data_IF_876099803060
#
_entry.id   IF_876099803060
#
_cell.length_a   1.000
_cell.length_b   1.000
_cell.length_c   1.000
_cell.angle_alpha   90.00
_cell.angle_beta   90.00
_cell.angle_gamma   90.00
#
_symmetry.space_group_name_H-M   'P 1'
#
loop_
_entity.id
_entity.type
_entity.pdbx_description
1 polymer ?
#
# COMPACT_ATOMS: atom_id res chain seq x y z
N UNK A 1 -1.88 -15.24 11.21
CA UNK A 1 -1.55 -14.36 11.23
C UNK A 1 -0.08 -13.03 11.30
N UNK A 2 -0.47 -12.83 10.31
CA UNK A 2 0.92 -12.20 9.97
C UNK A 2 1.26 -10.45 10.61
N UNK A 3 0.19 -9.19 11.13
CA UNK A 3 0.26 -8.15 11.95
C UNK A 3 -1.09 -8.37 12.12
N UNK A 4 -1.16 -7.82 13.52
CA UNK A 4 -2.41 -7.76 14.74
C UNK A 4 -2.61 -6.32 15.05
N UNK A 5 -3.07 -5.52 14.59
CA UNK A 5 -3.35 -3.71 15.13
C UNK A 5 -4.65 -4.54 16.43
N UNK A 6 -4.49 -3.77 17.51
CA UNK A 6 -5.26 -3.93 18.80
C UNK A 6 -5.81 -2.55 19.38
N UNK A 7 -6.70 -1.73 18.89
CA UNK A 7 -7.23 -0.63 19.72
C UNK A 7 -6.42 0.74 19.57
N UNK A 8 -5.55 0.62 18.33
CA UNK A 8 -4.85 2.25 18.07
C UNK A 8 -4.95 2.83 17.90
N UNK A 9 -5.10 3.89 18.86
CA UNK A 9 -5.59 5.23 18.68
C UNK A 9 -3.55 6.39 18.55
N UNK A 10 -4.22 6.95 17.75
CA UNK A 10 -3.03 8.32 17.72
C UNK A 10 -3.64 9.68 17.43
N UNK A 11 -3.16 10.51 18.19
CA UNK A 11 -3.63 11.74 18.29
C UNK A 11 -2.43 12.91 17.97
N UNK A 12 -2.46 13.82 17.10
CA UNK A 12 -1.63 15.12 16.75
C UNK A 12 -1.75 16.30 17.10
N UNK A 13 -1.63 17.34 17.63
CA UNK A 13 -2.07 18.84 17.91
C UNK A 13 -3.35 18.67 18.47
N UNK A 14 -3.90 18.07 19.31
CA UNK A 14 -5.21 17.92 20.01
C UNK A 14 -6.22 17.36 18.87
N UNK A 15 -5.82 17.05 17.77
CA UNK A 15 -6.47 15.91 16.71
C UNK A 15 -6.73 14.75 17.18
N UNK A 16 -7.12 13.82 16.59
CA UNK A 16 -7.76 12.44 16.77
C UNK A 16 -7.42 11.85 15.35
N UNK A 17 -6.31 11.16 15.06
CA UNK A 17 -5.75 10.79 13.58
C UNK A 17 -6.81 9.28 13.75
N UNK A 18 -5.91 8.62 14.46
CA UNK A 18 -6.77 7.19 14.46
C UNK A 18 -7.26 7.00 15.90
N UNK A 19 -8.87 6.42 15.78
CA UNK A 19 -9.89 6.08 17.29
C UNK A 19 -10.04 4.71 17.61
N UNK A 20 -9.15 4.07 17.93
CA UNK A 20 -9.25 2.89 18.35
C UNK A 20 -9.46 1.40 17.35
N UNK A 21 -8.84 1.69 16.73
CA UNK A 21 -8.62 1.31 15.55
C UNK A 21 -8.00 -0.38 15.39
N UNK A 22 -9.31 -1.68 14.96
CA UNK A 22 -8.06 -2.75 15.59
C UNK A 22 -8.29 -3.04 13.50
N UNK A 23 -7.41 -4.12 13.42
CA UNK A 23 -7.29 -4.69 11.84
C UNK A 23 -6.34 -5.42 12.13
N UNK A 24 -6.61 -6.84 11.17
CA UNK A 24 -5.66 -8.14 11.21
C UNK A 24 -4.75 -8.17 9.42
N UNK A 25 -4.06 -8.44 9.68
CA UNK A 25 -3.58 -9.01 8.32
C UNK A 25 -3.27 -10.20 8.46
N UNK A 26 -3.05 -11.05 6.91
CA UNK A 26 -2.58 -12.22 7.21
C UNK A 26 -1.92 -12.20 5.59
N UNK A 27 -0.95 -13.25 5.16
CA UNK A 27 0.13 -13.30 4.18
C UNK A 27 -0.94 -13.59 3.07
N UNK A 28 -0.55 -13.64 1.59
CA UNK A 28 -1.48 -13.79 0.25
C UNK A 28 -2.62 -13.01 0.34
N UNK A 29 -2.53 -11.85 0.43
CA UNK A 29 -3.63 -10.60 1.02
C UNK A 29 -3.28 -9.06 -0.17
N UNK A 30 -4.19 -8.82 -0.87
CA UNK A 30 -4.17 -7.65 -1.01
C UNK A 30 -5.60 -7.00 -0.16
N UNK A 31 -5.16 -5.85 0.69
CA UNK A 31 -5.54 -5.27 1.35
C UNK A 31 -5.61 -3.39 0.71
N UNK A 32 -7.34 -2.74 0.33
CA UNK A 32 -6.97 -1.69 -0.10
C UNK A 32 -7.59 -1.26 1.08
N UNK A 33 -7.11 0.18 1.51
CA UNK A 33 -7.10 1.08 2.50
C UNK A 33 -8.04 2.38 1.67
N UNK A 34 -9.28 2.53 1.84
CA UNK A 34 -10.03 3.80 1.02
C UNK A 34 -10.45 4.88 2.55
N UNK A 35 -10.76 5.72 1.66
CA UNK A 35 -11.91 6.56 2.74
C UNK A 35 -11.34 8.51 1.82
N UNK A 36 -11.90 9.15 2.69
CA UNK A 36 -11.41 10.45 2.00
C UNK A 36 -10.15 11.03 2.91
N UNK A 37 -9.74 12.44 1.89
CA UNK A 37 -8.45 13.07 2.93
C UNK A 37 -8.87 13.28 3.79
N UNK A 38 -7.90 13.34 4.68
CA UNK A 38 -8.01 13.63 6.05
C UNK A 38 -8.41 12.44 7.07
N UNK A 39 -8.80 11.23 5.96
CA UNK A 39 -9.55 9.89 7.06
C UNK A 39 -8.64 9.33 7.90
N UNK A 40 -6.93 9.40 7.86
CA UNK A 40 -6.22 8.33 8.56
C UNK A 40 -5.47 7.69 7.86
N UNK A 41 -5.50 7.49 6.42
CA UNK A 41 -5.14 6.56 5.76
C UNK A 41 -3.56 6.24 5.84
N UNK A 42 -2.88 7.27 5.72
CA UNK A 42 -1.42 7.23 6.02
C UNK A 42 -0.90 7.17 7.07
N UNK A 43 -1.72 8.21 8.06
CA UNK A 43 -1.43 7.19 9.31
C UNK A 43 -1.65 6.60 10.05
N UNK A 44 -2.06 5.15 9.11
CA UNK A 44 -2.66 3.85 9.65
C UNK A 44 -1.50 3.21 8.64
N UNK A 45 -1.00 3.98 7.67
CA UNK A 45 0.19 2.76 7.25
C UNK A 45 1.58 3.05 7.91
N UNK A 46 1.56 4.47 8.08
CA UNK A 46 2.91 4.62 9.23
C UNK A 46 3.21 3.50 10.75
N UNK A 47 1.28 3.70 11.35
CA UNK A 47 1.34 2.74 12.46
C UNK A 47 1.65 1.47 12.06
N UNK A 48 1.31 0.79 10.84
CA UNK A 48 1.48 -0.65 10.56
C UNK A 48 2.99 -0.55 10.30
N UNK A 49 3.91 0.48 9.67
CA UNK A 49 5.42 0.49 9.13
C UNK A 49 5.87 0.43 10.80
N UNK A 50 5.28 0.58 11.87
CA UNK A 50 6.51 0.87 13.13
C UNK A 50 6.88 2.11 12.84
N UNK A 51 6.68 3.19 11.92
CA UNK A 51 7.51 4.58 11.80
C UNK A 51 7.07 5.41 13.36
N UNK A 52 5.87 5.03 13.23
CA UNK A 52 4.65 6.28 14.08
C UNK A 52 4.27 5.39 15.05
N UNK A 53 4.54 5.61 16.76
CA UNK A 53 4.46 4.75 17.26
C UNK A 53 2.82 5.31 17.77
N UNK A 54 2.14 4.39 18.00
CA UNK A 54 0.57 4.90 18.97
C UNK A 54 0.82 5.01 20.51
N UNK A 55 -0.05 5.94 20.21
CA UNK A 55 -0.10 6.47 21.56
C UNK A 55 -1.09 5.59 22.96
N UNK A 56 -2.15 4.82 22.37
CA UNK A 56 -3.03 3.86 22.78
C UNK A 56 -2.84 2.08 22.19
N UNK A 57 -2.93 1.07 22.36
CA UNK A 57 -3.21 0.08 21.50
C UNK A 57 -2.13 -1.06 21.58
N UNK A 58 -1.99 -2.05 20.96
CA UNK A 58 -0.68 -3.07 20.53
C UNK A 58 -1.11 -3.31 18.94
N UNK A 59 0.67 -3.22 18.54
CA UNK A 59 0.74 -3.86 16.97
C UNK A 59 1.78 -4.85 17.08
N UNK A 60 1.13 -5.71 16.91
CA UNK A 60 2.12 -7.44 16.93
C UNK A 60 2.10 -7.71 15.65
N UNK A 61 3.42 -7.80 15.32
CA UNK A 61 3.98 -8.93 14.37
C UNK A 61 4.15 -10.42 14.66
N UNK A 62 3.44 -11.73 14.09
CA UNK A 62 3.43 -12.73 14.57
C UNK A 62 3.68 -13.24 15.83
N UNK A 63 2.79 -12.57 16.56
CA UNK A 63 2.51 -12.62 18.01
C UNK A 63 3.50 -12.04 18.90
N UNK A 64 4.41 -11.08 18.38
CA UNK A 64 5.63 -10.24 19.29
C UNK A 64 4.74 -9.05 18.68
N UNK A 65 5.41 -8.06 19.79
CA UNK A 65 5.15 -6.32 19.91
C UNK A 65 6.24 -6.10 18.89
N UNK A 66 5.42 -5.54 17.53
CA UNK A 66 6.16 -4.79 16.82
C UNK A 66 7.43 -3.70 17.34
N UNK A 67 7.15 -3.25 18.73
CA UNK A 67 8.59 -2.40 19.23
C UNK A 67 9.48 -3.14 19.71
N UNK A 68 9.31 -4.69 19.29
CA UNK A 68 10.74 -5.57 19.82
C UNK A 68 11.60 -5.79 18.71
N UNK A 69 11.32 -5.35 17.66
CA UNK A 69 11.93 -5.65 16.56
C UNK A 69 12.66 -3.89 16.26
N UNK A 70 14.12 -4.51 16.03
CA UNK A 70 15.23 -3.09 15.41
C UNK A 70 14.82 -2.64 13.94
N UNK A 71 14.89 -1.34 13.80
CA UNK A 71 14.76 -0.93 12.33
C UNK A 71 15.59 -1.92 11.10
N UNK A 72 16.45 -2.13 11.30
CA UNK A 72 16.86 -3.43 10.27
C UNK A 72 16.24 -4.40 10.08
N UNK A 73 16.14 -5.10 11.66
CA UNK A 73 14.93 -6.16 11.45
C UNK A 73 13.69 -6.04 10.96
N UNK A 74 13.13 -4.86 10.88
CA UNK A 74 11.82 -4.48 10.48
C UNK A 74 11.89 -4.13 8.99
N UNK A 75 13.30 -3.26 8.28
CA UNK A 75 13.53 -3.63 7.05
C UNK A 75 13.59 -4.43 5.94
N UNK A 76 13.63 -5.94 6.93
CA UNK A 76 14.07 -6.93 6.11
C UNK A 76 12.72 -7.82 6.12
N UNK A 77 11.83 -7.24 6.80
CA UNK A 77 10.39 -8.12 6.84
C UNK A 77 9.33 -7.18 6.01
N UNK A 78 9.38 -5.80 5.99
CA UNK A 78 8.09 -4.81 5.49
C UNK A 78 9.02 -3.60 4.55
N UNK A 79 8.37 -3.45 3.87
CA UNK A 79 8.52 -1.93 2.43
C UNK A 79 7.95 -1.03 3.19
N UNK A 80 7.69 0.06 2.91
CA UNK A 80 6.91 1.38 2.60
C UNK A 80 7.35 2.09 1.52
N UNK A 81 6.31 2.28 0.92
CA UNK A 81 6.71 3.44 0.12
C UNK A 81 5.51 4.27 0.82
N UNK A 82 6.28 5.77 0.89
CA UNK A 82 5.24 6.92 0.94
C UNK A 82 4.92 7.47 -0.02
N UNK A 83 3.69 7.96 0.15
CA UNK A 83 3.10 9.25 -1.00
C UNK A 83 4.29 10.65 -1.08
N UNK A 84 5.07 11.34 0.13
CA UNK A 84 5.91 12.13 -0.96
C UNK A 84 7.34 11.37 -0.56
N UNK A 85 8.17 11.40 -1.75
CA UNK A 85 9.05 11.36 -1.77
C UNK A 85 10.21 11.77 -1.93
N UNK A 86 11.20 11.83 -1.35
CA UNK A 86 12.50 12.98 -0.80
C UNK A 86 13.03 13.12 -2.18
N UNK A 87 13.13 13.79 -2.83
CA UNK A 87 14.53 14.62 -3.81
C UNK A 87 15.91 14.01 -3.03
N UNK A 88 16.11 13.13 -4.29
CA UNK A 88 17.24 12.27 -4.20
C UNK A 88 18.50 12.95 -5.39
N UNK A 89 18.51 13.98 -5.22
CA UNK A 89 19.80 14.69 -6.05
C UNK A 89 20.93 14.07 -6.38
N UNK A 90 21.60 13.49 -7.42
CA UNK A 90 22.71 13.38 -7.62
C UNK A 90 22.20 11.82 -7.68
N UNK A 91 21.28 10.84 -7.25
CA UNK A 91 21.34 9.88 -7.70
C UNK A 91 20.99 9.43 -8.97
N UNK A 92 20.94 8.17 -9.48
CA UNK A 92 20.44 7.46 -10.48
C UNK A 92 19.20 6.61 -10.47
N UNK A 93 18.60 6.56 -11.08
CA UNK A 93 17.51 5.58 -11.01
C UNK A 93 17.64 3.96 -10.33
N UNK A 94 18.85 3.74 -11.34
CA UNK A 94 20.06 2.51 -10.65
C UNK A 94 19.86 2.78 -8.66
N UNK A 95 20.71 3.79 -7.98
CA UNK A 95 21.03 3.83 -6.72
C UNK A 95 19.65 4.25 -6.06
N UNK A 96 18.89 4.62 -6.55
CA UNK A 96 17.37 4.24 -5.80
C UNK A 96 16.84 2.87 -5.79
N UNK A 97 16.91 2.35 -6.56
CA UNK A 97 16.62 0.90 -6.44
C UNK A 97 17.40 0.14 -5.51
N UNK A 98 18.47 0.50 -5.55
CA UNK A 98 19.74 -0.52 -5.18
C UNK A 98 19.42 0.42 -3.19
N UNK A 99 19.16 1.23 -2.58
CA UNK A 99 18.33 1.40 -1.37
C UNK A 99 17.91 0.89 -0.72
N UNK A 100 16.29 0.04 -1.44
CA UNK A 100 15.92 -0.75 -1.29
C UNK A 100 16.61 -2.12 -0.31
N UNK A 101 17.60 -2.60 -0.70
CA UNK A 101 18.37 -3.79 -0.58
C UNK A 101 19.41 -3.22 0.55
N UNK A 102 19.67 -2.27 0.78
CA UNK A 102 20.68 -1.79 2.07
C UNK A 102 19.98 -2.32 3.38
N UNK A 103 19.42 -2.97 3.81
CA UNK A 103 18.74 -3.71 4.90
C UNK A 103 19.07 -5.15 4.91
N UNK A 104 19.68 -5.68 3.27
CA UNK A 104 19.61 -7.17 3.75
C UNK A 104 21.27 -7.41 3.36
N UNK A 105 21.99 -5.96 3.33
CA UNK A 105 23.14 -6.33 2.97
C UNK A 105 24.20 -5.74 1.48
N UNK A 106 25.06 -6.92 1.32
CA UNK A 106 25.89 -6.69 -0.35
C UNK A 106 24.56 -6.79 -1.33
N UNK A 107 24.36 -5.52 -1.39
CA UNK A 107 23.22 -5.54 -3.38
C UNK A 107 23.90 -7.04 -3.96
N UNK A 108 25.13 -6.59 -4.53
CA UNK A 108 25.84 -7.88 -5.06
C UNK A 108 24.81 -9.55 -5.04
N UNK A 109 24.86 -10.19 -3.60
CA UNK A 109 23.87 -10.94 -3.16
C UNK A 109 22.18 -11.07 -3.61
N UNK A 110 22.20 -9.80 -3.95
CA UNK A 110 20.62 -9.69 -3.84
C UNK A 110 20.32 -9.20 -5.67
N UNK A 111 21.09 -9.38 -6.49
CA UNK A 111 20.63 -8.90 -7.63
C UNK A 111 19.96 -9.44 -8.61
N UNK A 112 18.99 -10.90 -8.40
CA UNK A 112 17.98 -11.35 -8.99
C UNK A 112 16.94 -10.82 -8.79
N UNK A 113 16.42 -10.29 -7.10
CA UNK A 113 15.59 -9.59 -6.76
C UNK A 113 15.74 -8.18 -7.36
N UNK A 114 17.12 -7.58 -7.33
CA UNK A 114 16.88 -5.84 -8.15
C UNK A 114 16.26 -6.49 -9.12
N UNK A 115 16.84 -7.14 -10.40
CA UNK A 115 16.44 -7.36 -11.65
C UNK A 115 14.71 -7.67 -11.78
N UNK A 116 14.30 -8.99 -10.89
CA UNK A 116 12.94 -8.99 -10.90
C UNK A 116 12.12 -7.94 -10.60
N UNK A 117 12.48 -6.95 -9.72
CA UNK A 117 11.74 -5.62 -8.70
C UNK A 117 11.93 -5.20 -10.23
N UNK A 118 12.91 -4.60 -11.08
CA UNK A 118 13.07 -3.56 -12.02
C UNK A 118 12.37 -4.17 -12.73
N UNK A 119 12.12 -5.37 -13.78
CA UNK A 119 10.95 -5.71 -14.56
C UNK A 119 9.50 -5.88 -14.57
N UNK A 120 9.11 -5.90 -13.42
CA UNK A 120 7.84 -6.24 -12.31
C UNK A 120 7.64 -4.47 -12.46
N UNK A 121 8.35 -3.43 -11.88
CA UNK A 121 7.89 -2.55 -11.94
C UNK A 121 7.95 -1.70 -13.61
N UNK A 122 8.79 -2.71 -14.78
CA UNK A 122 8.56 -2.11 -15.73
C UNK A 122 9.77 -0.24 -15.88
N UNK A 123 10.91 -0.47 -14.95
CA UNK A 123 11.59 0.40 -14.69
C UNK A 123 12.88 0.19 -15.75
N UNK A 124 13.29 -0.64 -16.33
CA UNK A 124 14.41 -0.79 -16.78
C UNK A 124 15.18 0.43 -17.65
N UNK A 125 14.39 0.63 -18.54
CA UNK A 125 14.67 2.10 -19.11
C UNK A 125 15.10 3.15 -18.22
N UNK A 126 14.78 3.74 -17.29
CA UNK A 126 14.83 4.52 -16.18
C UNK A 126 16.07 4.69 -15.41
N UNK A 127 16.54 3.44 -15.04
CA UNK A 127 18.12 2.97 -14.44
C UNK A 127 18.97 3.98 -14.65
N UNK A 128 19.68 4.37 -15.68
CA UNK A 128 20.91 4.77 -16.25
C UNK A 128 20.64 6.33 -15.64
N UNK A 129 19.31 7.23 -16.33
CA UNK A 129 18.75 8.25 -15.92
C UNK A 129 18.83 8.94 -14.40
N UNK A 130 19.11 10.24 -14.32
CA UNK A 130 19.50 10.59 -13.22
C UNK A 130 17.81 11.18 -12.42
N UNK A 131 17.52 10.65 -11.33
CA UNK A 131 16.38 10.30 -10.77
C UNK A 131 15.42 11.47 -11.12
N UNK A 132 15.99 12.67 -10.55
CA UNK A 132 15.50 14.00 -10.50
C UNK A 132 15.12 14.43 -11.84
N UNK A 133 15.67 14.08 -13.05
CA UNK A 133 15.05 14.38 -14.31
C UNK A 133 13.75 13.46 -14.63
N UNK A 134 13.17 12.79 -14.32
CA UNK A 134 12.81 11.53 -14.12
C UNK A 134 10.82 12.41 -14.21
N UNK A 135 10.29 12.00 -14.89
CA UNK A 135 8.64 12.52 -14.61
C UNK A 135 8.22 11.75 -13.06
N UNK A 136 7.63 12.63 -12.54
CA UNK A 136 6.43 12.06 -11.39
C UNK A 136 6.49 10.20 -11.65
N UNK A 137 5.67 10.06 -12.50
CA UNK A 137 5.01 8.68 -13.02
C UNK A 137 6.50 7.76 -13.64
N UNK A 138 7.72 7.92 -13.81
CA UNK A 138 9.26 7.54 -14.02
C UNK A 138 9.58 7.42 -12.83
N UNK A 139 9.36 8.24 -11.61
CA UNK A 139 9.72 8.62 -10.34
C UNK A 139 9.01 7.25 -9.61
N UNK A 140 7.21 7.15 -9.99
CA UNK A 140 7.01 6.26 -8.81
C UNK A 140 7.44 4.92 -9.43
N UNK A 141 7.82 4.88 -10.61
CA UNK A 141 8.02 3.39 -11.25
C UNK A 141 9.51 3.02 -10.58
N UNK A 142 10.22 3.55 -10.45
CA UNK A 142 11.67 3.59 -9.97
C UNK A 142 11.53 3.42 -8.57
N UNK A 143 10.31 4.35 -7.81
CA UNK A 143 10.49 3.91 -6.46
C UNK A 143 9.26 2.38 -5.79
N UNK A 144 8.47 2.28 -7.20
CA UNK A 144 7.79 1.14 -7.04
C UNK A 144 8.86 -0.60 -6.82
N UNK A 145 9.81 0.09 -7.82
CA UNK A 145 11.03 -0.83 -7.35
C UNK A 145 11.61 -0.90 -6.82
N UNK A 146 12.14 0.34 -6.31
CA UNK A 146 13.01 -0.27 -5.04
C UNK A 146 12.25 -0.64 -3.99
N UNK A 147 10.94 -0.47 -3.33
CA UNK A 147 10.14 -1.62 -3.04
C UNK A 147 10.04 -2.70 -2.95
N UNK A 148 9.81 -2.73 -4.26
CA UNK A 148 9.82 -4.54 -4.39
C UNK A 148 11.03 -4.95 -4.39
N UNK A 149 12.11 -4.29 -4.83
CA UNK A 149 13.64 -4.94 -4.59
C UNK A 149 13.69 -5.20 -3.12
N UNK A 150 13.40 -4.20 -1.87
CA UNK A 150 13.63 -4.71 -0.88
C UNK A 150 12.75 -5.93 -0.38
N UNK A 151 11.20 -6.15 -0.56
CA UNK A 151 10.37 -7.53 -0.22
C UNK A 151 10.73 -8.54 -1.24
N UNK A 152 11.44 -8.46 -2.05
CA UNK A 152 11.79 -10.00 -3.00
C UNK A 152 13.14 -9.93 -2.43
N UNK A 153 14.34 -9.40 -1.71
CA UNK A 153 15.59 -9.60 -1.11
C UNK A 153 15.21 -10.55 0.23
N UNK A 154 13.74 -10.21 0.45
CA UNK A 154 13.54 -10.31 2.01
C UNK A 154 12.87 -12.16 1.89
N UNK A 155 12.62 -12.64 3.21
CA UNK A 155 12.92 -13.88 3.44
C UNK A 155 11.21 -14.30 4.10
N UNK A 156 10.64 -15.02 4.24
CA UNK A 156 9.35 -15.79 5.47
C UNK A 156 7.69 -15.08 4.58
N UNK A 157 7.41 -14.47 6.21
CA UNK A 157 6.36 -13.75 5.84
C UNK A 157 6.65 -12.01 5.99
N UNK A 158 6.13 -11.21 4.71
CA UNK A 158 6.41 -10.10 4.64
C UNK A 158 5.26 -9.22 4.56
N UNK A 159 5.10 -7.85 4.24
CA UNK A 159 4.66 -6.58 4.28
C UNK A 159 5.09 -5.82 3.40
N UNK A 160 4.12 -5.35 2.55
CA UNK A 160 4.43 -4.12 1.57
C UNK A 160 3.35 -3.12 1.59
N UNK A 161 3.57 -1.71 1.94
CA UNK A 161 2.97 -0.97 2.55
C UNK A 161 3.12 0.06 0.91
N UNK A 162 1.50 0.81 0.82
CA UNK A 162 1.59 1.55 -0.45
C UNK A 162 1.26 2.47 -0.18
N UNK A 163 1.62 3.73 0.03
CA UNK A 163 0.75 4.83 0.46
C UNK A 163 0.49 5.74 -0.91
N UNK A 164 -0.88 5.48 -1.34
CA UNK A 164 -0.99 6.46 -3.08
C UNK A 164 -0.21 6.24 -4.21
N UNK A 165 0.41 4.89 -3.92
CA UNK A 165 1.32 4.67 -5.36
C UNK A 165 0.72 5.16 -6.95
N UNK A 166 -0.14 5.14 -6.93
CA UNK A 166 -1.21 4.96 -8.03
C UNK A 166 -1.02 7.04 -8.81
N UNK A 167 -0.79 7.44 -7.42
CA UNK A 167 -1.52 8.83 -7.99
C UNK A 167 -0.21 9.64 -9.21
N UNK A 168 0.28 9.25 -9.53
CA UNK A 168 1.21 9.99 -10.73
C UNK A 168 1.03 8.93 -11.91
N UNK A 169 0.61 7.77 -11.57
CA UNK A 169 0.64 6.64 -13.03
C UNK A 169 -0.97 7.19 -13.96
N UNK A 170 -0.68 6.91 -15.43
CA UNK A 170 -1.69 6.68 -16.00
C UNK A 170 -2.47 5.43 -15.90
N UNK A 171 -3.66 5.19 -16.59
CA UNK A 171 -4.45 4.01 -15.98
C UNK A 171 -3.71 2.59 -16.89
N UNK A 172 -2.87 2.95 -17.48
CA UNK A 172 -2.17 1.07 -17.60
C UNK A 172 -1.67 0.73 -16.88
N UNK A 173 -0.22 1.95 -16.38
CA UNK A 173 0.71 1.79 -15.31
C UNK A 173 -0.21 1.36 -13.52
N UNK A 174 -1.19 2.18 -13.75
CA UNK A 174 -2.10 1.57 -12.31
C UNK A 174 -2.59 0.32 -12.60
N UNK A 175 -3.45 -0.17 -13.42
CA UNK A 175 -3.37 -1.42 -13.94
C UNK A 175 -2.17 -2.48 -13.29
N UNK A 176 -1.50 -2.24 -13.80
CA UNK A 176 0.40 -3.04 -14.37
C UNK A 176 0.59 -2.99 -12.47
N UNK A 177 0.44 -2.25 -11.53
CA UNK A 177 1.16 -2.17 -10.65
C UNK A 177 0.27 -3.01 -9.52
N UNK A 178 -0.84 -2.70 -9.40
CA UNK A 178 -1.92 -3.31 -8.62
C UNK A 178 -2.23 -4.72 -9.56
N UNK A 179 -1.78 -4.94 -10.58
CA UNK A 179 -1.76 -6.54 -11.06
C UNK A 179 -0.51 -6.90 -10.29
N UNK A 180 0.23 -6.51 -10.39
CA UNK A 180 2.15 -6.85 -10.09
C UNK A 180 1.97 -7.55 -8.80
N UNK A 181 1.12 -6.47 -7.60
CA UNK A 181 0.84 -6.98 -6.14
C UNK A 181 -0.07 -7.72 -6.00
N UNK A 182 -0.83 -8.15 -6.60
CA UNK A 182 -1.78 -9.35 -6.56
C UNK A 182 -1.12 -10.14 -7.03
N UNK A 183 -0.37 -10.66 -8.06
CA UNK A 183 0.29 -11.49 -8.54
C UNK A 183 1.34 -12.12 -7.45
N UNK A 184 1.89 -11.12 -7.25
CA UNK A 184 3.27 -11.49 -5.49
C UNK A 184 2.18 -12.17 -4.38
N UNK A 185 1.63 -11.49 -3.94
CA UNK A 185 0.24 -12.11 -2.54
C UNK A 185 0.07 -13.62 -3.24
N UNK A 186 -0.11 -13.82 -4.44
CA UNK A 186 -0.47 -14.98 -4.76
C UNK A 186 0.77 -16.26 -4.48
N UNK A 187 1.88 -15.57 -5.02
CA UNK A 187 3.48 -16.43 -4.86
C UNK A 187 4.05 -16.52 -3.82
N UNK A 188 3.88 -15.43 -3.38
CA UNK A 188 4.77 -15.47 -2.14
C UNK A 188 4.13 -15.30 -0.25
N UNK A 189 4.53 -15.47 0.61
CA UNK A 189 3.75 -15.32 1.52
C UNK A 189 4.00 -13.91 2.08
N UNK A 190 3.25 -12.71 1.31
CA UNK A 190 3.51 -11.64 1.30
C UNK A 190 1.87 -11.19 1.36
N UNK A 191 1.85 -10.47 2.70
CA UNK A 191 0.69 -8.92 2.61
C UNK A 191 0.72 -7.87 1.86
N UNK A 192 -0.12 -7.51 0.98
CA UNK A 192 0.10 -6.14 0.35
C UNK A 192 -1.18 -5.15 1.04
N UNK A 193 -0.77 -3.89 1.92
CA UNK A 193 -1.62 -2.84 2.47
C UNK A 193 -1.54 -1.74 1.44
N UNK A 194 -2.44 -1.19 0.13
CA UNK A 194 -2.69 -0.18 -0.44
C UNK A 194 -3.76 0.64 -0.18
N UNK A 195 -3.41 1.95 -0.17
CA UNK A 195 -3.99 2.98 -0.18
C UNK A 195 -4.48 3.55 -1.65
N UNK A 196 -5.63 3.79 -1.90
CA UNK A 196 -6.13 4.18 -3.28
C UNK A 196 -7.56 4.97 -3.13
N UNK A 197 -7.68 5.49 -4.04
CA UNK A 197 -8.90 6.35 -4.15
C UNK A 197 -9.89 6.31 -5.04
N UNK A 198 -9.35 5.51 -5.95
CA UNK A 198 -10.46 4.96 -7.27
C UNK A 198 -11.35 3.74 -6.26
N UNK A 199 -12.62 3.49 -6.42
CA UNK A 199 -13.31 2.40 -5.53
C UNK A 199 -13.39 1.23 -6.90
N UNK A 200 -13.03 1.39 -7.74
CA UNK A 200 -13.29 0.54 -8.92
C UNK A 200 -11.90 -0.33 -9.32
N UNK A 201 -10.73 0.71 -9.13
CA UNK A 201 -9.32 -0.32 -8.74
C UNK A 201 -9.29 -0.62 -7.65
N UNK A 202 -9.85 -0.68 -6.70
CA UNK A 202 -10.04 -1.47 -5.07
C UNK A 202 -11.00 -2.34 -5.41
N UNK A 203 -12.13 -2.37 -5.98
CA UNK A 203 -12.65 -3.09 -6.27
C UNK A 203 -12.50 -4.61 -7.03
N UNK A 204 -11.72 -4.42 -8.10
CA UNK A 204 -10.73 -5.37 -9.25
C UNK A 204 -9.66 -5.93 -8.56
N UNK A 205 -8.85 -5.06 -7.79
CA UNK A 205 -7.65 -5.95 -7.40
C UNK A 205 -7.48 -6.51 -5.80
N UNK A 206 -8.37 -5.69 -5.10
CA UNK A 206 -7.99 -6.31 -3.54
C UNK A 206 -9.04 -7.18 -3.31
N UNK A 207 -8.72 -8.16 -2.10
CA UNK A 207 -9.36 -9.22 -1.59
C UNK A 207 -10.41 -8.85 -0.61
N UNK A 208 -9.57 -7.87 0.24
CA UNK A 208 -10.59 -6.84 1.35
C UNK A 208 -10.09 -5.02 1.13
N UNK A 209 -11.10 -4.78 1.52
CA UNK A 209 -11.35 -3.09 1.55
C UNK A 209 -11.38 -3.15 3.11
N UNK A 210 -10.78 -1.83 3.73
CA UNK A 210 -10.69 -1.12 4.99
C UNK A 210 -11.00 -0.03 4.39
N UNK A 211 -12.33 0.61 4.92
CA UNK A 211 -12.99 1.64 4.98
C UNK A 211 -12.64 2.58 5.64
N UNK A 212 -12.14 4.09 6.13
CA UNK A 212 -11.83 4.96 7.10
C UNK A 212 -12.54 5.85 6.38
N UNK A 213 -13.15 6.74 7.61
CA UNK A 213 -13.80 7.65 7.87
C UNK A 213 -13.26 8.24 8.86
N UNK A 214 -12.83 9.62 8.95
CA UNK A 214 -12.34 10.53 10.60
C UNK A 214 -11.63 9.67 11.32
N UNK A 215 -10.76 8.47 10.91
CA UNK A 215 -10.10 8.07 11.90
C UNK A 215 -10.67 6.50 12.53
N UNK A 216 -11.87 6.80 12.29
CA UNK A 216 -12.45 5.04 12.89
C UNK A 216 -12.60 4.23 11.44
N UNK A 217 -12.27 2.65 11.72
CA UNK A 217 -13.10 1.95 10.67
C UNK A 217 -14.44 2.05 10.74
N UNK A 218 -15.06 2.00 9.64
CA UNK A 218 -16.39 2.03 8.97
C UNK A 218 -16.44 0.60 7.99
N UNK A 219 -15.75 -0.05 7.58
CA UNK A 219 -16.05 -1.66 7.23
C UNK A 219 -14.59 -2.06 7.20
N UNK A 220 -14.47 -3.26 6.77
CA UNK A 220 -13.45 -4.31 6.70
C UNK A 220 -14.07 -5.24 6.47
N UNK A 221 -13.78 -5.08 5.05
CA UNK A 221 -14.86 -6.89 4.28
C UNK A 221 -14.09 -7.00 2.74
N UNK A 222 -14.75 -7.90 1.92
CA UNK A 222 -14.87 -8.25 0.43
C UNK A 222 -15.16 -6.67 -0.04
N UNK A 223 -14.57 -6.54 -1.06
CA UNK A 223 -15.04 -5.26 -2.00
C UNK A 223 -16.46 -4.90 -1.85
N UNK A 224 -17.31 -5.94 -2.60
CA UNK A 224 -18.63 -5.67 -2.41
C UNK A 224 -19.42 -5.66 -1.66
N UNK A 225 -19.13 -6.09 0.05
CA UNK A 225 -19.76 -5.96 1.23
C UNK A 225 -19.49 -4.88 1.81
N UNK A 226 -18.13 -4.18 1.59
CA UNK A 226 -17.28 -2.80 2.40
C UNK A 226 -18.29 -1.91 1.67
N UNK A 227 -18.56 -1.29 0.09
CA UNK A 227 -18.37 -0.87 -0.76
C UNK A 227 -20.55 -0.72 -1.03
N UNK A 228 -20.71 -0.96 -0.47
CA UNK A 228 -22.48 -0.18 -0.69
C UNK A 228 -22.41 0.96 -0.83
N UNK A 229 -23.66 1.30 -2.13
CA UNK A 229 -24.54 2.14 -2.05
C UNK A 229 -24.63 3.42 -1.13
N UNK A 230 -24.99 3.04 -0.24
CA UNK A 230 -25.26 3.71 1.07
C UNK A 230 -24.01 4.30 1.95
N UNK A 231 -23.05 3.24 2.33
CA UNK A 231 -21.58 3.54 2.97
C UNK A 231 -20.70 4.28 1.41
N UNK A 232 -21.15 4.07 0.41
CA UNK A 232 -20.27 5.89 -0.25
C UNK A 232 -21.03 7.51 -0.04
N UNK A 233 -21.79 6.83 -0.27
CA UNK A 233 -22.78 8.17 0.21
C UNK A 233 -22.56 8.95 1.43
N UNK A 234 -22.50 7.78 2.60
CA UNK A 234 -22.49 8.14 3.92
C UNK A 234 -20.62 8.95 4.07
N UNK A 235 -19.67 8.31 3.45
CA UNK A 235 -18.39 8.55 3.22
C UNK A 235 -17.84 9.69 2.99
N UNK A 236 -17.98 9.55 1.23
CA UNK A 236 -17.60 10.35 0.17
C UNK A 236 -17.96 11.54 -0.21
N UNK A 237 -19.70 11.69 0.56
CA UNK A 237 -20.91 12.25 -0.12
C UNK A 237 -21.63 11.67 -1.40
N UNK A 238 -21.22 11.48 -2.29
CA UNK A 238 -20.97 10.87 -3.35
C UNK A 238 -22.10 9.93 -3.53
N UNK A 239 -23.20 9.75 -4.73
CA UNK A 239 -24.55 8.90 -5.02
C UNK A 239 -23.83 7.74 -5.85
N UNK A 240 -23.82 6.90 -6.30
CA UNK A 240 -23.32 5.75 -6.92
C UNK A 240 -24.36 4.87 -7.82
N UNK A 241 -24.52 4.34 -8.84
CA UNK A 241 -24.99 3.03 -9.13
C UNK A 241 -23.87 2.39 -9.10
N UNK A 242 -24.42 1.14 -8.70
CA UNK A 242 -23.56 -0.28 -8.82
C UNK A 242 -24.03 -1.16 -9.77
N UNK A 243 -22.93 -1.43 -10.91
CA UNK A 243 -23.44 -2.32 -12.19
C UNK A 243 -22.61 -3.48 -12.01
N UNK A 244 -22.99 -4.60 -13.00
CA UNK A 244 -22.27 -5.52 -13.08
C UNK A 244 -20.64 -4.81 -14.44
N UNK A 245 -19.79 -5.70 -13.72
CA UNK A 245 -18.80 -5.34 -15.28
C UNK A 245 -18.76 -6.27 -16.25
N UNK A 246 -19.13 -5.65 -17.50
CA UNK A 246 -19.17 -6.82 -18.94
C UNK A 246 -18.86 -8.20 -19.14
N UNK A 247 -17.52 -7.77 -18.64
CA UNK A 247 -16.74 -9.51 -18.97
C UNK A 247 -16.76 -10.21 -17.47
N UNK A 248 -16.98 -9.71 -16.59
CA UNK A 248 -17.02 -10.17 -15.30
C UNK A 248 -18.46 -10.10 -14.11
N UNK A 249 -19.61 -10.38 -14.50
CA UNK A 249 -20.20 -10.06 -13.72
C UNK A 249 -20.29 -9.68 -12.10
N UNK A 250 -19.76 -10.77 -11.44
CA UNK A 250 -19.16 -10.78 -9.98
C UNK A 250 -18.95 -9.51 -9.66
N UNK A 251 -17.92 -8.89 -10.68
CA UNK A 251 -17.15 -7.32 -10.12
C UNK A 251 -18.28 -6.45 -10.26
N UNK A 252 -18.12 -5.72 -8.88
CA UNK A 252 -18.88 -4.41 -9.26
C UNK A 252 -17.97 -3.61 -9.75
N UNK A 253 -18.98 -2.60 -10.76
CA UNK A 253 -18.68 -1.25 -11.19
C UNK A 253 -19.78 -0.04 -10.40
N UNK A 254 -18.95 0.77 -9.88
CA UNK A 254 -19.50 2.23 -9.11
C UNK A 254 -19.30 2.99 -10.17
N UNK A 255 -20.15 3.76 -10.68
CA UNK A 255 -20.77 4.47 -11.57
C UNK A 255 -21.21 6.01 -10.79
N UNK A 256 -20.85 7.44 -10.86
CA UNK A 256 -21.09 8.34 -10.13
C UNK A 256 -22.67 8.54 -10.73
N UNK A 257 -23.41 8.69 -9.80
CA UNK A 257 -24.66 9.14 -9.89
C UNK A 257 -25.11 10.86 -9.77
N UNK A 258 -25.53 11.01 -10.86
CA UNK A 258 -25.76 12.75 -11.38
C UNK A 258 -27.03 13.29 -10.89
N UNK A 259 -27.20 14.53 -10.32
CA UNK A 259 -28.75 14.78 -10.31
C UNK A 259 -29.51 14.92 -11.54
N UNK A 260 -30.13 15.08 -12.06
CA UNK A 260 -31.59 14.85 -13.41
C UNK A 260 -31.48 16.45 -13.16
#
# INVERSE_FOLDING_TARGET
MLLRAGNLTLGRHGRTLIRSLSLSLAPHQLVAVLGPNGAGKSTLLGLLAGETPADEGSLMWQGQPLAGFSPAELARRRAYLMQQHENAPGLSGRDVVEIGLFAHGDPRAHQAACRQAVELAQAATLLPAAYDTLSGGEQARVQFARVLAQVLAGSGERLLLLDEPTAALDPAHQEHLLATCRQLCRTLPLAVVVVLHDLNLAARHADRVVLLDQGRLVADAAPAEALTPARIEAVFGQRVHVLPHPDIPSLPVFVPRYPA
#
